data_IF_995234570414
#
_entry.id   IF_995234570414
#
_cell.length_a   1.000
_cell.length_b   1.000
_cell.length_c   1.000
_cell.angle_alpha   90.00
_cell.angle_beta   90.00
_cell.angle_gamma   90.00
#
_symmetry.space_group_name_H-M   'P 1'
#
loop_
_entity.id
_entity.type
_entity.pdbx_description
1 polymer ?
#
# COMPACT_ATOMS: atom_id res chain seq x y z
N UNK A 1 -7.70 -3.90 -21.10
CA UNK A 1 -6.54 -3.97 -20.31
C UNK A 1 -7.18 -4.61 -18.90
N UNK A 2 -6.51 -5.12 -18.60
CA UNK A 2 -6.83 -5.74 -17.04
C UNK A 2 -6.79 -5.37 -15.89
N UNK A 3 -8.04 -5.68 -15.21
CA UNK A 3 -7.80 -4.74 -14.02
C UNK A 3 -7.53 -5.06 -12.84
N UNK A 4 -6.79 -4.74 -12.06
CA UNK A 4 -5.93 -4.56 -10.63
C UNK A 4 -6.66 -4.61 -9.32
N UNK A 5 -6.15 -5.66 -8.51
CA UNK A 5 -6.52 -5.32 -6.84
C UNK A 5 -5.64 -4.71 -6.44
N UNK A 6 -6.12 -3.32 -6.21
CA UNK A 6 -5.14 -2.27 -5.30
C UNK A 6 -4.94 -2.15 -3.95
N UNK A 7 -3.41 -2.88 -3.55
CA UNK A 7 -3.46 -2.32 -1.93
C UNK A 7 -2.81 -0.74 -1.65
N UNK A 8 -3.23 -0.05 -0.79
CA UNK A 8 -2.57 1.05 -0.31
C UNK A 8 -2.19 0.67 1.58
N UNK A 9 -0.81 0.92 1.57
CA UNK A 9 -0.39 0.91 2.93
C UNK A 9 0.04 2.02 3.30
N UNK A 10 -0.59 2.92 4.38
CA UNK A 10 -0.14 4.19 4.70
C UNK A 10 -0.96 5.21 3.99
N UNK A 11 -1.72 5.65 5.00
CA UNK A 11 -3.01 6.51 4.21
C UNK A 11 -3.08 8.31 4.53
N UNK A 12 -1.65 8.41 4.80
CA UNK A 12 -1.12 10.42 5.49
C UNK A 12 -1.61 10.76 4.21
N UNK A 13 -0.79 12.53 4.35
CA UNK A 13 -1.38 12.84 2.85
C UNK A 13 -1.24 12.52 1.78
N UNK A 14 -0.10 11.73 1.24
CA UNK A 14 0.25 11.62 -0.07
C UNK A 14 0.03 10.37 -0.31
N UNK A 15 -0.28 9.22 0.76
CA UNK A 15 -1.07 7.85 0.58
C UNK A 15 -2.86 8.18 0.56
N UNK A 16 -3.24 9.15 1.09
CA UNK A 16 -4.72 9.62 0.79
C UNK A 16 -4.61 10.20 -0.44
N UNK A 17 -4.02 11.09 -1.01
CA UNK A 17 -4.17 10.97 -2.02
C UNK A 17 -3.72 10.26 -3.50
N UNK A 18 -3.40 9.05 -3.20
CA UNK A 18 -2.79 7.92 -4.33
C UNK A 18 -4.44 7.38 -3.97
N UNK A 19 -4.60 6.62 -2.84
CA UNK A 19 -6.22 6.26 -2.80
C UNK A 19 -7.34 6.47 -3.16
N UNK A 20 -7.14 7.79 -3.33
CA UNK A 20 -8.35 8.72 -3.84
C UNK A 20 -7.98 8.51 -5.56
N UNK A 21 -7.46 8.56 -5.84
CA UNK A 21 -6.88 8.51 -7.56
C UNK A 21 -6.95 7.34 -7.83
N UNK A 22 -6.53 6.66 -7.10
CA UNK A 22 -7.10 4.68 -7.57
C UNK A 22 -8.45 4.52 -7.75
N UNK A 23 -8.57 5.02 -6.59
CA UNK A 23 -10.40 4.79 -6.50
C UNK A 23 -11.24 5.29 -7.81
N UNK A 24 -10.52 6.09 -8.63
CA UNK A 24 -11.12 6.73 -9.31
C UNK A 24 -10.56 5.94 -10.65
N UNK A 25 -10.14 5.15 -10.41
CA UNK A 25 -9.19 4.61 -11.84
C UNK A 25 -9.82 3.74 -12.26
N UNK A 26 -10.06 3.60 -13.73
CA UNK A 26 -11.43 2.39 -14.39
C UNK A 26 -10.15 1.24 -14.30
N UNK A 27 -8.64 1.17 -14.28
CA UNK A 27 -8.36 -0.34 -14.04
C UNK A 27 -8.05 -1.00 -12.66
N UNK A 28 -8.79 -0.12 -11.79
CA UNK A 28 -8.36 -0.60 -10.25
C UNK A 28 -9.49 -1.25 -10.04
N UNK A 29 -9.92 -2.57 -10.19
CA UNK A 29 -11.13 -3.65 -9.72
C UNK A 29 -11.29 -3.69 -8.12
N UNK A 30 -10.71 -3.34 -7.44
CA UNK A 30 -11.16 -3.19 -6.34
C UNK A 30 -9.62 -2.37 -5.20
N UNK A 31 -10.03 -1.68 -4.35
CA UNK A 31 -9.02 -1.05 -3.18
C UNK A 31 -9.44 -1.56 -1.99
N UNK A 32 -8.05 -1.77 -1.30
CA UNK A 32 -7.37 -2.53 0.06
C UNK A 32 -6.90 -1.22 0.73
N UNK A 33 -6.84 -1.36 1.79
CA UNK A 33 -6.34 -0.30 2.49
C UNK A 33 -5.50 -0.59 4.02
N UNK A 34 -4.51 -0.62 4.05
CA UNK A 34 -3.87 -0.63 5.58
C UNK A 34 -3.69 0.82 6.13
N UNK A 35 -4.38 1.26 7.31
CA UNK A 35 -3.57 2.73 8.24
C UNK A 35 -3.67 2.14 9.97
N UNK A 36 -2.29 2.49 10.41
CA UNK A 36 -2.51 2.22 12.24
C UNK A 36 -3.30 3.58 12.53
N UNK A 37 -3.81 4.21 12.54
CA UNK A 37 -4.40 5.42 12.62
C UNK A 37 -6.16 5.65 12.21
N UNK A 38 -6.72 5.18 13.08
CA UNK A 38 -8.28 4.55 13.03
C UNK A 38 -9.30 5.58 12.55
N UNK A 39 -8.92 6.85 13.19
CA UNK A 39 -9.69 7.60 12.46
C UNK A 39 -9.07 8.14 10.68
N UNK A 40 -7.99 7.93 10.24
CA UNK A 40 -7.57 8.08 9.33
C UNK A 40 -8.31 7.40 8.82
N UNK A 41 -8.07 5.97 8.47
CA UNK A 41 -8.57 4.94 8.09
C UNK A 41 -10.00 4.92 7.63
N UNK A 42 -10.77 5.12 8.77
CA UNK A 42 -11.96 5.20 8.07
C UNK A 42 -12.44 6.47 7.64
N UNK A 43 -11.94 7.82 7.33
CA UNK A 43 -12.11 8.65 6.66
C UNK A 43 -11.82 8.35 5.17
N UNK A 44 -10.57 7.72 4.84
CA UNK A 44 -10.18 7.59 3.29
C UNK A 44 -11.32 6.09 2.95
N UNK A 45 -11.22 5.24 3.79
CA UNK A 45 -12.33 4.29 3.34
C UNK A 45 -13.07 4.40 3.17
N UNK A 46 -14.05 5.66 3.61
CA UNK A 46 -15.33 6.19 3.28
C UNK A 46 -15.21 6.78 2.15
N UNK A 47 -14.33 8.19 1.96
CA UNK A 47 -13.79 8.98 0.74
C UNK A 47 -13.53 7.85 -0.69
N UNK A 48 -13.04 6.60 -0.13
CA UNK A 48 -12.32 6.05 -1.73
C UNK A 48 -13.54 4.59 -1.72
N UNK A 49 -14.56 4.26 -0.81
CA UNK A 49 -15.44 3.38 -1.31
C UNK A 49 -14.44 1.89 -1.42
N UNK A 50 -13.79 2.06 -0.22
CA UNK A 50 -12.63 0.80 -0.32
C UNK A 50 -13.32 -0.44 0.30
N UNK A 51 -12.86 -1.59 -0.75
CA UNK A 51 -13.93 -2.67 -0.16
C UNK A 51 -13.35 -3.57 0.84
N UNK A 52 -12.02 -3.13 1.68
CA UNK A 52 -11.39 -3.81 2.53
C UNK A 52 -10.24 -2.48 3.42
N UNK A 53 -10.29 -2.54 4.60
CA UNK A 53 -10.30 -1.35 5.47
C UNK A 53 -9.76 -2.27 6.96
N UNK A 54 -7.82 -1.88 7.27
CA UNK A 54 -7.29 -2.87 7.96
C UNK A 54 -5.97 -1.93 8.76
N UNK A 55 -5.88 -2.31 10.38
CA UNK A 55 -4.47 -1.55 10.75
C UNK A 55 -3.67 -2.31 10.38
N UNK A 56 -3.42 -3.81 9.96
CA UNK A 56 -1.98 -4.40 10.02
C UNK A 56 -1.97 -4.39 8.54
N UNK A 57 -0.75 -3.58 7.88
CA UNK A 57 -0.30 -3.96 6.65
C UNK A 57 -0.42 -5.66 6.67
N UNK A 58 -0.08 -5.89 6.92
CA UNK A 58 0.33 -7.79 6.88
C UNK A 58 -0.93 -8.34 5.97
N UNK A 59 -1.84 -8.15 6.66
CA UNK A 59 -3.56 -8.72 6.13
C UNK A 59 -4.02 -8.13 4.18
N UNK A 60 -3.24 -7.04 4.11
CA UNK A 60 -3.38 -6.87 2.34
C UNK A 60 -2.15 -7.77 1.94
N UNK A 61 -0.72 -7.90 2.39
CA UNK A 61 0.23 -8.66 1.93
C UNK A 61 -0.62 -9.98 1.96
N UNK A 62 -1.23 -10.53 3.12
CA UNK A 62 -1.15 -12.22 2.70
C UNK A 62 -2.77 -12.15 1.77
N UNK A 63 -3.30 -11.46 1.41
CA UNK A 63 -4.16 -11.18 0.32
C UNK A 63 -3.85 -11.66 -0.82
N UNK A 64 -4.55 -13.18 -1.43
CA UNK A 64 -3.83 -13.35 -2.87
C UNK A 64 -4.47 -12.59 -3.98
N UNK A 65 -5.89 -12.08 -3.39
CA UNK A 65 -6.76 -11.05 -4.68
C UNK A 65 -6.15 -10.02 -4.73
N UNK A 66 -5.07 -9.42 -3.48
CA UNK A 66 -4.55 -8.37 -4.39
C UNK A 66 -3.28 -8.11 -5.07
N UNK A 67 -3.01 -7.50 -6.02
CA UNK A 67 -1.83 -7.69 -7.27
C UNK A 67 -0.70 -6.53 -6.68
N UNK A 68 -1.19 -5.82 -6.38
CA UNK A 68 -0.07 -4.40 -6.50
C UNK A 68 -0.11 -3.80 -5.14
N UNK A 69 0.77 -3.16 -4.42
CA UNK A 69 0.91 -2.77 -3.50
C UNK A 69 1.63 -1.17 -3.67
N UNK A 70 0.45 -0.23 -2.82
CA UNK A 70 1.52 1.21 -2.53
C UNK A 70 1.80 1.59 -1.30
N UNK A 71 3.08 1.77 -1.34
CA UNK A 71 3.56 2.16 0.33
C UNK A 71 3.69 3.10 0.52
N UNK A 72 3.57 3.97 1.28
CA UNK A 72 3.37 5.49 2.01
C UNK A 72 3.44 5.41 3.35
N UNK A 73 3.90 5.00 4.03
CA UNK A 73 4.14 4.71 5.68
C UNK A 73 4.51 5.47 5.94
N UNK A 74 4.40 6.19 7.40
CA UNK A 74 5.24 7.13 8.32
C UNK A 74 5.27 6.62 9.11
N UNK A 75 6.42 6.52 10.16
CA UNK A 75 8.22 6.94 9.40
C UNK A 75 8.50 6.08 8.65
N UNK A 76 8.97 6.94 7.97
CA UNK A 76 10.27 6.17 6.64
C UNK A 76 10.69 4.53 6.66
N UNK A 77 11.39 4.54 7.66
CA UNK A 77 11.99 3.27 8.39
C UNK A 77 10.97 1.95 8.16
N UNK A 78 10.14 2.57 8.13
CA UNK A 78 8.68 1.30 7.95
C UNK A 78 9.06 0.99 5.95
N UNK A 79 9.05 1.71 5.18
CA UNK A 79 9.29 1.01 3.58
C UNK A 79 10.23 -0.23 3.14
N UNK A 80 11.09 -0.02 4.40
CA UNK A 80 12.11 -1.41 3.99
C UNK A 80 11.08 -2.56 4.29
N UNK A 81 10.93 -2.76 5.33
CA UNK A 81 9.69 -3.85 6.25
C UNK A 81 8.54 -4.22 4.84
N UNK A 82 7.99 -3.18 5.05
CA UNK A 82 6.85 -3.60 4.28
C UNK A 82 6.93 -3.74 3.03
N UNK A 83 7.82 -3.23 2.24
CA UNK A 83 8.13 -3.68 0.67
C UNK A 83 8.78 -5.08 0.76
N UNK A 84 9.56 -5.31 1.40
CA UNK A 84 10.65 -6.31 1.17
C UNK A 84 9.51 -7.43 2.03
N UNK A 85 8.74 -7.59 2.51
CA UNK A 85 7.34 -8.58 2.82
C UNK A 85 6.27 -8.36 1.67
N UNK A 86 6.22 -7.71 0.72
CA UNK A 86 5.09 -7.29 -0.40
C UNK A 86 5.69 -8.04 -1.52
N UNK A 87 7.30 -8.08 -1.91
CA UNK A 87 7.47 -8.42 -2.71
C UNK A 87 8.15 -9.88 -2.82
N UNK A 88 8.35 -10.44 -1.23
CA UNK A 88 8.50 -11.96 -0.80
C UNK A 88 6.66 -12.66 -0.93
N UNK A 89 5.52 -11.80 -0.91
CA UNK A 89 4.49 -12.28 -1.06
C UNK A 89 4.26 -12.13 -2.66
N UNK A 90 4.78 -11.79 -3.43
CA UNK A 90 4.72 -11.83 -4.97
C UNK A 90 3.84 -10.53 -5.30
N UNK A 91 3.74 -9.68 -4.53
CA UNK A 91 2.99 -8.46 -4.77
C UNK A 91 4.05 -7.81 -6.04
N UNK A 92 3.55 -7.12 -6.88
CA UNK A 92 3.98 -5.42 -7.51
C UNK A 92 4.14 -4.55 -6.48
N UNK A 93 5.02 -3.38 -6.11
CA UNK A 93 5.36 -2.76 -5.50
C UNK A 93 5.37 -1.07 -5.45
N UNK A 94 4.98 -0.48 -5.44
CA UNK A 94 4.97 1.14 -5.55
C UNK A 94 5.30 1.83 -4.40
N UNK A 95 6.98 2.28 -3.90
CA UNK A 95 7.58 2.52 -2.96
C UNK A 95 7.09 3.72 -3.11
N UNK A 96 7.36 4.45 -1.86
CA UNK A 96 7.19 5.94 -1.90
C UNK A 96 8.51 6.21 -1.44
N UNK A 97 9.56 7.29 -1.70
CA UNK A 97 11.01 7.73 -0.91
C UNK A 97 10.80 8.04 0.50
N UNK A 98 11.29 7.91 0.94
CA UNK A 98 13.25 7.09 0.91
C UNK A 98 12.57 5.70 0.95
N UNK A 99 13.70 4.78 -0.18
CA UNK A 99 13.27 3.25 -0.54
C UNK A 99 13.60 2.81 0.74
N UNK A 100 14.52 2.89 1.26
CA UNK A 100 15.36 2.64 2.30
C UNK A 100 16.32 3.31 2.97
N UNK A 101 16.76 3.33 4.34
CA UNK A 101 17.81 4.11 4.74
C UNK A 101 18.75 3.87 5.23
N UNK A 102 19.12 2.51 4.53
CA UNK A 102 20.59 2.13 4.09
C UNK A 102 21.17 1.83 3.58
N UNK A 103 22.27 1.80 3.13
CA UNK A 103 22.18 0.86 1.69
C UNK A 103 21.78 -0.45 1.28
N UNK A 104 22.25 -1.39 2.10
CA UNK A 104 21.83 -3.08 2.20
C UNK A 104 20.57 -3.20 1.64
N UNK A 105 19.39 -2.46 2.87
CA UNK A 105 18.56 -2.21 2.13
C UNK A 105 18.25 -2.34 0.95
N UNK A 106 18.17 -1.22 0.40
CA UNK A 106 17.98 -0.59 -1.10
C UNK A 106 18.25 -2.16 -1.94
N UNK A 107 19.70 -2.39 -2.05
CA UNK A 107 20.21 -3.77 -2.55
C UNK A 107 19.09 -5.15 -2.81
N UNK A 108 19.13 -4.99 -1.55
CA UNK A 108 18.02 -5.91 -1.00
C UNK A 108 16.55 -6.18 -1.68
N UNK A 109 16.07 -4.99 -1.76
CA UNK A 109 14.62 -5.21 -2.34
C UNK A 109 14.92 -4.73 -3.95
N UNK A 110 16.19 -4.19 -4.80
CA UNK A 110 16.67 -4.23 -6.21
C UNK A 110 16.64 -5.79 -6.48
N UNK A 111 17.29 -6.79 -5.66
CA UNK A 111 17.54 -7.97 -5.84
C UNK A 111 16.37 -8.82 -5.99
#
# INVERSE_FOLDING_TARGET
MKQINMGIIGTGWCGGIRAETCAANPLVKSLHLAETRPERLAEVAKATGAQTATADYREIIRNDAIDAVMISATPEHLHYPMARDALLGGKHVFLEKTIALELHEGDELIA
#
